data_IF_311688655117
#
_entry.id   IF_311688655117
#
_cell.length_a   1.000
_cell.length_b   1.000
_cell.length_c   1.000
_cell.angle_alpha   90.00
_cell.angle_beta   90.00
_cell.angle_gamma   90.00
#
_symmetry.space_group_name_H-M   'P 1'
#
loop_
_entity.id
_entity.type
_entity.pdbx_description
1 polymer ?
#
# COMPACT_ATOMS: atom_id res chain seq x y z
N UNK A 1 -3.26 4.49 17.86
CA UNK A 1 -4.07 3.89 16.56
C UNK A 1 -5.47 4.05 17.00
N UNK A 2 -5.71 3.33 18.11
CA UNK A 2 -6.98 2.60 18.37
C UNK A 2 -8.22 4.22 18.33
N UNK A 3 -6.92 5.64 19.40
CA UNK A 3 -8.12 6.42 19.09
C UNK A 3 -8.31 7.05 17.94
N UNK A 4 -7.55 7.19 16.86
CA UNK A 4 -7.65 7.37 15.65
C UNK A 4 -8.56 6.81 14.52
N UNK A 5 -8.58 5.54 14.83
CA UNK A 5 -9.80 4.59 14.16
C UNK A 5 -11.27 4.65 14.63
N UNK A 6 -11.04 5.05 16.16
CA UNK A 6 -12.56 5.39 16.96
C UNK A 6 -13.13 6.61 16.19
N UNK A 7 -12.00 7.66 15.56
CA UNK A 7 -12.21 8.86 15.41
C UNK A 7 -13.28 8.92 14.13
N UNK A 8 -13.71 8.31 13.13
CA UNK A 8 -14.71 8.26 12.11
C UNK A 8 -14.14 9.16 10.92
N UNK A 9 -13.28 9.51 11.09
CA UNK A 9 -12.10 10.30 10.01
C UNK A 9 -11.72 9.72 9.10
N UNK A 10 -12.71 9.86 7.59
CA UNK A 10 -11.97 8.99 6.30
C UNK A 10 -10.53 9.05 6.15
N UNK A 11 -9.34 9.66 6.75
CA UNK A 11 -8.40 9.71 6.47
C UNK A 11 -7.97 8.52 7.46
N UNK A 12 -8.30 8.16 8.27
CA UNK A 12 -8.00 7.03 9.03
C UNK A 12 -9.07 5.55 8.84
N UNK A 13 -9.80 5.21 7.81
CA UNK A 13 -10.48 4.16 7.14
C UNK A 13 -9.59 3.09 6.87
N UNK A 14 -8.20 3.44 6.92
CA UNK A 14 -7.25 2.61 6.47
C UNK A 14 -7.16 1.56 7.57
N UNK A 15 -7.19 1.98 8.99
CA UNK A 15 -6.58 1.37 10.07
C UNK A 15 -7.90 0.29 10.77
N UNK A 16 -8.90 0.00 9.78
CA UNK A 16 -9.75 -1.18 9.77
C UNK A 16 -9.29 -1.82 9.21
N UNK A 17 -8.01 -1.96 7.91
CA UNK A 17 -7.75 -3.05 7.10
C UNK A 17 -6.88 -3.93 7.65
N UNK A 18 -6.67 -4.69 7.05
CA UNK A 18 -5.43 -6.23 7.80
C UNK A 18 -3.93 -4.99 7.42
N UNK A 19 -2.72 -5.47 8.03
CA UNK A 19 -1.71 -4.80 7.69
C UNK A 19 -0.89 -5.07 6.64
N UNK A 20 -1.45 -4.16 5.39
CA UNK A 20 -0.78 -4.05 4.23
C UNK A 20 0.78 -3.43 4.25
N UNK A 21 1.01 -3.12 3.05
CA UNK A 21 1.89 -2.04 1.95
C UNK A 21 1.04 -1.76 0.80
N UNK A 22 0.74 -1.05 0.65
CA UNK A 22 0.11 -0.04 -0.69
C UNK A 22 1.10 0.39 -1.38
N UNK A 23 1.15 0.03 -2.88
CA UNK A 23 2.24 0.42 -3.78
C UNK A 23 1.44 1.01 -4.97
N UNK A 24 1.60 2.72 -5.02
CA UNK A 24 1.15 3.03 -5.90
C UNK A 24 1.96 4.17 -6.98
N UNK A 25 1.49 3.94 -8.68
CA UNK A 25 2.66 4.61 -9.31
C UNK A 25 1.74 5.44 -10.85
N UNK A 26 2.44 6.43 -10.54
CA UNK A 26 1.72 7.48 -11.56
C UNK A 26 2.53 7.45 -12.44
N UNK A 27 1.65 7.26 -13.65
CA UNK A 27 2.98 6.86 -15.07
C UNK A 27 1.83 7.01 -16.37
N UNK A 28 2.29 6.82 -17.63
CA UNK A 28 1.75 5.88 -18.75
C UNK A 28 1.59 4.85 -18.30
N UNK A 29 0.46 4.27 -18.92
CA UNK A 29 -0.23 2.74 -18.53
C UNK A 29 0.87 1.92 -18.45
N UNK A 30 1.48 1.66 -19.75
CA UNK A 30 2.76 0.64 -19.95
C UNK A 30 3.34 0.87 -18.78
N UNK A 31 4.15 2.57 -18.58
CA UNK A 31 5.04 2.30 -17.58
C UNK A 31 4.61 2.39 -15.72
N UNK A 32 3.02 2.61 -15.64
CA UNK A 32 2.38 2.39 -14.39
C UNK A 32 2.63 0.99 -13.72
N UNK A 33 2.26 -0.09 -14.70
CA UNK A 33 2.63 -1.30 -15.13
C UNK A 33 3.83 -2.16 -14.40
N UNK A 34 4.95 -1.76 -15.63
CA UNK A 34 6.22 -1.91 -15.31
C UNK A 34 6.63 -1.72 -13.64
N UNK A 35 6.19 -0.46 -13.80
CA UNK A 35 6.70 -0.17 -12.14
C UNK A 35 6.31 -0.58 -10.71
N UNK A 36 4.81 -0.98 -11.13
CA UNK A 36 4.40 -1.91 -9.88
C UNK A 36 4.16 -3.31 -9.84
N UNK A 37 4.92 -3.78 -11.34
CA UNK A 37 5.82 -4.99 -11.27
C UNK A 37 6.88 -5.35 -10.72
N UNK A 38 8.01 -3.98 -10.97
CA UNK A 38 9.11 -3.72 -10.48
C UNK A 38 8.94 -3.96 -8.53
N UNK A 39 8.23 -2.93 -8.59
CA UNK A 39 7.80 -2.64 -6.79
C UNK A 39 7.79 -4.26 -6.26
N UNK A 40 6.72 -4.74 -7.02
CA UNK A 40 6.04 -6.15 -6.00
C UNK A 40 7.50 -7.26 -5.96
N UNK A 41 8.31 -7.42 -6.96
CA UNK A 41 9.30 -8.36 -6.75
C UNK A 41 10.39 -7.93 -5.93
N UNK A 42 11.02 -6.54 -5.89
CA UNK A 42 11.79 -5.77 -5.56
C UNK A 42 11.26 -6.07 -3.49
N UNK A 43 10.25 -5.50 -3.14
CA UNK A 43 9.19 -6.44 -2.07
C UNK A 43 9.14 -6.88 -1.22
N UNK A 44 9.28 -8.54 -2.15
CA UNK A 44 9.76 -9.53 -1.58
C UNK A 44 10.12 -9.75 -0.73
N UNK A 45 11.52 -9.64 -1.30
CA UNK A 45 12.60 -9.46 0.11
C UNK A 45 12.58 -9.31 1.15
N UNK A 46 11.69 -7.99 1.87
CA UNK A 46 11.09 -7.81 2.93
C UNK A 46 10.05 -8.45 3.51
N UNK A 47 9.33 -9.59 2.69
CA UNK A 47 8.02 -9.68 3.37
C UNK A 47 8.10 -11.69 3.71
N UNK A 48 9.53 -12.31 3.04
CA UNK A 48 10.25 -13.67 3.29
C UNK A 48 11.27 -13.75 3.75
N UNK A 49 11.01 -13.83 5.31
CA UNK A 49 12.67 -14.27 5.76
C UNK A 49 13.84 -15.08 5.25
#
# INVERSE_FOLDING_TARGET
EEELRASGDPKFSHLMEDLHVEISAYATPAEAHARIAYALVEVRRFLVP
#
